data_IF_064750705011
#
_entry.id   IF_064750705011
#
_cell.length_a   1.000
_cell.length_b   1.000
_cell.length_c   1.000
_cell.angle_alpha   90.00
_cell.angle_beta   90.00
_cell.angle_gamma   90.00
#
_symmetry.space_group_name_H-M   'P 1'
#
loop_
_entity.id
_entity.type
_entity.pdbx_description
1 polymer ?
#
# COMPACT_ATOMS: atom_id res chain seq x y z
N UNK A 1 87.56 -53.61 41.94
CA UNK A 1 86.35 -53.61 42.17
C UNK A 1 85.20 -52.33 41.26
N UNK A 2 85.82 -51.51 40.88
CA UNK A 2 85.71 -50.12 40.80
C UNK A 2 85.27 -50.43 38.79
N UNK A 3 86.16 -51.35 38.21
CA UNK A 3 85.85 -51.09 36.52
C UNK A 3 84.75 -51.79 36.16
N UNK A 4 83.96 -52.37 36.99
CA UNK A 4 83.10 -53.26 36.27
C UNK A 4 81.65 -52.33 36.32
N UNK A 5 81.57 -50.71 37.24
CA UNK A 5 80.56 -49.58 37.47
C UNK A 5 80.22 -49.47 36.05
N UNK A 6 81.85 -48.96 35.28
CA UNK A 6 81.83 -47.77 34.00
C UNK A 6 80.92 -48.43 32.53
N UNK A 7 81.09 -50.09 33.02
CA UNK A 7 80.54 -50.43 31.70
C UNK A 7 78.78 -50.62 31.55
N UNK A 8 78.45 -50.46 32.74
CA UNK A 8 76.86 -50.31 32.80
C UNK A 8 76.36 -49.26 32.63
N UNK A 9 77.05 -48.07 32.99
CA UNK A 9 76.93 -46.53 32.16
C UNK A 9 76.48 -46.35 31.07
N UNK A 10 77.04 -46.69 29.97
CA UNK A 10 77.18 -46.72 28.57
C UNK A 10 75.96 -47.38 27.98
N UNK A 11 74.91 -48.09 28.46
CA UNK A 11 73.96 -49.14 28.02
C UNK A 11 72.88 -48.13 28.89
N UNK A 12 73.02 -47.80 29.81
CA UNK A 12 71.75 -46.58 30.66
C UNK A 12 71.61 -45.89 29.77
N UNK A 13 72.85 -44.70 29.43
CA UNK A 13 72.40 -43.59 28.83
C UNK A 13 71.77 -43.99 27.27
N UNK A 14 72.55 -44.78 26.73
CA UNK A 14 71.28 -45.40 25.49
C UNK A 14 69.73 -45.62 25.70
N UNK A 15 69.62 -46.34 27.37
CA UNK A 15 67.86 -46.30 26.93
C UNK A 15 67.70 -44.79 27.60
N UNK A 16 68.16 -43.86 28.48
CA UNK A 16 67.68 -42.71 28.35
C UNK A 16 67.48 -41.87 27.58
N UNK A 17 68.37 -42.50 26.57
CA UNK A 17 68.39 -41.18 25.14
C UNK A 17 66.72 -41.97 24.27
N UNK A 18 66.59 -43.44 24.40
CA UNK A 18 65.93 -43.98 23.79
C UNK A 18 64.28 -43.49 24.32
N UNK A 19 64.45 -43.36 25.48
CA UNK A 19 62.85 -42.81 26.23
C UNK A 19 62.93 -41.16 25.72
N UNK A 20 63.92 -40.80 26.13
CA UNK A 20 64.12 -39.13 25.78
C UNK A 20 63.00 -39.16 24.22
N UNK A 21 63.65 -39.48 23.47
CA UNK A 21 63.17 -39.38 21.95
C UNK A 21 61.77 -40.11 21.85
N UNK A 22 61.24 -41.13 22.63
CA UNK A 22 60.03 -41.47 22.49
C UNK A 22 59.37 -40.33 22.79
N UNK A 23 59.35 -40.11 24.33
CA UNK A 23 58.86 -38.54 24.53
C UNK A 23 58.74 -37.58 23.95
N UNK A 24 59.65 -36.92 22.63
CA UNK A 24 59.51 -36.04 22.25
C UNK A 24 59.04 -36.58 21.02
N UNK A 25 58.53 -37.78 20.38
CA UNK A 25 57.59 -38.07 19.38
C UNK A 25 56.32 -38.07 19.75
N UNK A 26 56.01 -38.57 21.20
CA UNK A 26 54.81 -38.35 21.83
C UNK A 26 54.25 -36.60 21.95
N UNK A 27 55.46 -36.04 22.55
CA UNK A 27 55.06 -34.77 22.38
C UNK A 27 55.08 -34.25 21.28
N UNK A 28 55.65 -34.44 20.14
CA UNK A 28 55.40 -34.00 18.90
C UNK A 28 54.21 -34.40 18.01
N UNK A 29 53.56 -35.53 17.94
CA UNK A 29 52.16 -36.11 18.04
C UNK A 29 50.97 -35.23 18.61
N UNK A 30 50.88 -35.40 19.76
CA UNK A 30 49.80 -34.64 20.76
C UNK A 30 49.64 -33.37 20.42
N UNK A 31 51.25 -32.52 20.06
CA UNK A 31 50.97 -30.90 19.06
C UNK A 31 50.32 -30.78 18.27
N UNK A 32 50.46 -31.87 17.15
CA UNK A 32 49.72 -31.91 16.03
C UNK A 32 48.63 -32.02 15.87
N UNK A 33 48.01 -33.06 16.86
CA UNK A 33 46.29 -33.40 16.81
C UNK A 33 45.96 -32.49 17.70
N UNK A 34 46.32 -31.98 18.67
CA UNK A 34 45.50 -30.65 19.66
C UNK A 34 45.80 -29.34 18.49
N UNK A 35 46.62 -28.95 17.56
CA UNK A 35 46.37 -28.13 16.44
C UNK A 35 45.69 -27.83 15.53
N UNK A 36 45.94 -29.74 15.15
CA UNK A 36 44.25 -29.65 14.10
C UNK A 36 43.05 -29.57 14.85
N UNK A 37 42.88 -30.01 15.85
CA UNK A 37 41.81 -29.97 16.39
C UNK A 37 41.08 -28.43 16.81
N UNK A 38 41.91 -27.59 17.43
CA UNK A 38 41.85 -26.19 17.54
C UNK A 38 41.53 -25.57 15.78
N UNK A 39 42.28 -25.91 15.10
CA UNK A 39 42.22 -25.52 13.88
C UNK A 39 40.52 -25.19 13.16
N UNK A 40 40.47 -26.99 13.37
CA UNK A 40 39.07 -27.24 13.12
C UNK A 40 37.68 -27.09 14.05
N UNK A 41 37.99 -26.11 14.98
CA UNK A 41 37.01 -25.82 16.44
C UNK A 41 36.88 -24.13 15.65
N UNK A 42 38.10 -23.61 15.60
CA UNK A 42 38.49 -22.25 14.37
C UNK A 42 37.73 -21.51 13.71
N UNK A 43 37.56 -22.78 12.37
CA UNK A 43 36.46 -22.96 11.50
C UNK A 43 35.10 -22.94 11.78
N UNK A 44 34.46 -23.65 12.38
CA UNK A 44 33.66 -24.13 13.02
C UNK A 44 32.84 -22.90 13.76
N UNK A 45 33.56 -22.27 14.74
CA UNK A 45 33.19 -20.88 15.09
C UNK A 45 32.87 -20.01 14.55
N UNK A 46 34.25 -20.09 13.11
CA UNK A 46 34.07 -18.75 11.90
C UNK A 46 32.09 -19.21 10.99
N UNK A 47 32.35 -20.41 10.77
CA UNK A 47 30.70 -20.88 10.03
C UNK A 47 29.92 -20.39 10.85
N UNK A 48 29.65 -20.81 12.15
CA UNK A 48 28.34 -20.14 13.24
C UNK A 48 28.40 -19.19 13.24
N UNK A 49 29.61 -18.20 13.26
CA UNK A 49 29.49 -16.71 13.55
C UNK A 49 28.89 -16.21 12.23
N UNK A 50 29.51 -16.62 10.86
CA UNK A 50 28.75 -16.70 9.61
C UNK A 50 27.03 -16.52 9.35
N UNK A 51 26.74 -18.22 9.82
CA UNK A 51 25.38 -17.98 9.84
C UNK A 51 24.86 -17.36 10.97
N UNK A 52 25.51 -16.93 12.01
CA UNK A 52 24.37 -16.05 12.68
C UNK A 52 24.33 -14.43 12.20
N UNK A 53 25.09 -14.21 11.67
CA UNK A 53 25.04 -12.97 10.64
C UNK A 53 23.90 -13.14 9.75
N UNK A 54 24.09 -13.81 8.85
CA UNK A 54 23.20 -14.46 7.83
C UNK A 54 21.69 -14.32 8.90
N UNK A 55 21.55 -14.95 9.72
CA UNK A 55 20.16 -15.29 10.64
C UNK A 55 19.42 -13.86 11.07
N UNK A 56 20.23 -12.99 11.81
CA UNK A 56 20.03 -11.45 11.91
C UNK A 56 20.16 -11.24 10.57
N UNK A 57 20.24 -10.95 10.13
CA UNK A 57 20.17 -9.87 8.16
C UNK A 57 18.75 -10.43 7.72
N UNK A 58 18.61 -12.14 8.21
CA UNK A 58 17.00 -12.31 7.50
C UNK A 58 16.20 -11.88 8.55
N UNK A 59 16.02 -11.95 9.79
CA UNK A 59 15.59 -11.47 10.61
C UNK A 59 14.86 -10.11 10.72
N UNK A 60 16.02 -9.31 10.73
CA UNK A 60 16.16 -7.62 10.05
C UNK A 60 15.18 -7.60 8.85
N UNK A 61 15.89 -8.08 7.89
CA UNK A 61 14.79 -7.93 6.48
C UNK A 61 13.04 -7.97 6.80
N UNK A 62 12.61 -9.56 6.96
CA UNK A 62 11.42 -10.02 7.96
C UNK A 62 11.02 -8.81 8.40
N UNK A 63 11.70 -8.60 9.86
CA UNK A 63 10.87 -7.19 10.40
C UNK A 63 10.20 -6.18 9.81
N UNK A 64 11.42 -5.54 8.63
CA UNK A 64 11.23 -4.30 7.85
C UNK A 64 9.99 -4.98 7.30
N UNK A 65 9.47 -5.86 6.47
CA UNK A 65 8.49 -6.38 5.42
C UNK A 65 7.55 -6.25 6.11
N UNK A 66 7.57 -7.43 7.00
CA UNK A 66 6.62 -7.41 8.19
C UNK A 66 5.82 -5.79 8.53
N UNK A 67 6.70 -4.48 9.13
CA UNK A 67 5.99 -3.11 9.39
C UNK A 67 5.65 -2.80 7.58
N UNK A 68 6.68 -3.07 6.92
CA UNK A 68 5.96 -2.15 5.69
C UNK A 68 4.54 -2.91 4.96
N UNK A 69 4.15 -4.34 5.10
CA UNK A 69 3.03 -5.12 5.30
C UNK A 69 1.80 -4.51 6.10
N UNK A 70 2.10 -4.37 7.43
CA UNK A 70 1.19 -3.57 8.36
C UNK A 70 0.87 -2.55 7.93
N UNK A 71 1.75 -1.45 7.23
CA UNK A 71 1.66 -0.51 6.99
C UNK A 71 0.17 0.15 5.83
N UNK A 72 0.88 -1.09 5.10
CA UNK A 72 -0.36 -1.05 3.53
C UNK A 72 -1.40 -1.72 4.06
N UNK A 73 -1.68 -3.02 4.86
CA UNK A 73 -2.75 -2.98 5.68
C UNK A 73 -3.72 -2.33 5.79
N UNK A 74 -3.09 -1.32 7.02
CA UNK A 74 -3.44 0.19 7.67
C UNK A 74 -4.16 1.02 6.79
N UNK A 75 -3.49 1.01 5.37
CA UNK A 75 -4.23 1.85 4.47
C UNK A 75 -4.93 1.60 3.28
N UNK A 76 -5.02 0.15 2.92
CA UNK A 76 -6.30 -0.21 2.30
C UNK A 76 -7.69 -0.46 3.34
N UNK A 77 -7.47 -0.51 4.79
CA UNK A 77 -8.44 -0.92 5.08
C UNK A 77 -9.30 1.17 5.22
N UNK A 78 -8.32 1.73 5.60
CA UNK A 78 -8.83 2.88 5.43
C UNK A 78 -9.37 3.55 3.96
N UNK A 79 -8.94 3.23 3.06
CA UNK A 79 -9.13 2.61 1.73
C UNK A 79 -10.50 2.49 1.25
N UNK A 80 -10.69 0.85 1.68
CA UNK A 80 -11.98 0.08 1.70
C UNK A 80 -13.06 1.18 2.31
N UNK A 81 -12.82 1.71 3.68
CA UNK A 81 -13.77 2.61 4.53
C UNK A 81 -14.39 3.46 3.55
N UNK A 82 -13.68 4.48 3.26
CA UNK A 82 -13.74 5.63 2.08
C UNK A 82 -14.34 5.11 0.79
N UNK A 83 -14.04 3.88 0.21
CA UNK A 83 -14.51 3.49 -0.71
C UNK A 83 -16.38 3.00 -0.10
N UNK A 84 -16.49 2.55 0.69
CA UNK A 84 -17.64 1.65 1.48
C UNK A 84 -18.80 3.40 1.57
N UNK A 85 -17.99 4.34 2.52
CA UNK A 85 -18.70 5.65 2.63
C UNK A 85 -19.25 6.32 1.48
N UNK A 86 -18.59 6.38 0.70
CA UNK A 86 -18.32 6.80 -1.10
C UNK A 86 -19.89 6.05 -1.31
N UNK A 87 -19.90 4.68 -1.69
CA UNK A 87 -21.05 3.92 -1.89
C UNK A 87 -22.39 4.15 -1.83
N UNK A 88 -22.56 4.24 -0.08
CA UNK A 88 -23.48 4.77 0.72
C UNK A 88 -24.25 5.91 0.54
N UNK A 89 -23.07 6.81 0.13
CA UNK A 89 -23.33 8.70 -0.43
C UNK A 89 -24.44 8.03 -1.86
N UNK A 90 -23.32 7.65 -2.68
CA UNK A 90 -23.41 6.83 -4.55
C UNK A 90 -24.73 6.94 -4.25
N UNK A 91 -25.51 5.62 -3.27
CA UNK A 91 -26.42 4.95 -3.78
C UNK A 91 -27.83 5.89 -2.79
N UNK A 92 -27.30 6.54 -1.97
CA UNK A 92 -28.61 7.75 -1.38
C UNK A 92 -28.89 8.84 -2.40
N UNK A 93 -27.66 9.44 -3.07
CA UNK A 93 -28.08 10.29 -4.58
C UNK A 93 -28.96 9.50 -5.60
N UNK A 94 -28.58 8.33 -5.46
CA UNK A 94 -29.12 7.70 -6.79
C UNK A 94 -31.19 7.64 -6.36
N UNK A 95 -31.07 7.21 -5.04
CA UNK A 95 -32.24 7.26 -4.65
C UNK A 95 -33.11 8.47 -4.52
N UNK A 96 -32.73 9.63 -4.14
CA UNK A 96 -33.01 10.89 -3.92
C UNK A 96 -33.32 10.83 -5.58
N UNK A 97 -32.27 11.58 -6.56
CA UNK A 97 -32.48 11.48 -8.05
C UNK A 97 -34.03 10.57 -8.69
N UNK A 98 -34.20 9.32 -8.38
CA UNK A 98 -35.06 8.25 -8.89
C UNK A 98 -36.38 9.06 -8.34
N UNK A 99 -36.63 9.51 -6.76
CA UNK A 99 -37.59 9.61 -5.81
C UNK A 99 -37.72 11.00 -7.04
N UNK A 100 -37.09 12.16 -7.09
CA UNK A 100 -37.14 13.79 -7.92
C UNK A 100 -37.79 13.10 -9.19
N UNK A 101 -36.85 12.40 -9.71
CA UNK A 101 -37.48 12.36 -11.20
C UNK A 101 -38.75 11.36 -11.08
N UNK A 102 -39.50 10.41 -10.47
CA UNK A 102 -40.73 9.96 -10.03
C UNK A 102 -41.74 11.23 -10.24
N UNK A 103 -41.40 11.72 -9.31
CA UNK A 103 -42.47 12.87 -8.50
C UNK A 103 -42.58 13.72 -10.19
N UNK A 104 -41.66 14.30 -10.93
CA UNK A 104 -41.24 15.05 -12.04
C UNK A 104 -42.23 14.45 -12.88
N UNK A 105 -42.50 12.96 -13.54
CA UNK A 105 -43.15 12.54 -14.25
C UNK A 105 -44.65 12.07 -13.84
N UNK A 106 -45.08 12.20 -12.39
CA UNK A 106 -46.09 12.40 -12.13
C UNK A 106 -46.97 13.41 -12.03
N UNK A 107 -46.32 15.03 -12.22
CA UNK A 107 -46.31 16.14 -12.37
C UNK A 107 -47.02 16.15 -13.79
N UNK A 108 -45.86 15.69 -15.21
CA UNK A 108 -45.69 15.75 -16.16
C UNK A 108 -46.75 14.84 -16.45
N UNK A 109 -47.23 13.79 -16.34
CA UNK A 109 -48.53 13.36 -16.51
C UNK A 109 -49.98 13.90 -15.89
N UNK A 110 -49.83 14.89 -14.90
CA UNK A 110 -50.89 15.41 -14.83
C UNK A 110 -51.15 16.61 -15.76
N UNK A 111 -50.43 17.12 -16.19
CA UNK A 111 -50.01 18.12 -17.49
C UNK A 111 -50.54 17.42 -18.48
N UNK A 112 -49.95 16.51 -18.93
CA UNK A 112 -50.88 15.87 -20.19
C UNK A 112 -52.20 15.67 -19.93
N UNK A 113 -52.67 15.16 -18.78
CA UNK A 113 -54.26 15.07 -18.48
C UNK A 113 -55.32 15.73 -18.23
N UNK A 114 -54.30 16.98 -18.17
CA UNK A 114 -55.15 18.42 -17.84
C UNK A 114 -56.56 18.74 -18.40
N UNK A 115 -57.59 19.09 -18.16
CA UNK A 115 -58.85 19.82 -18.76
C UNK A 115 -58.31 21.02 -19.54
N UNK A 116 -57.69 21.88 -19.63
CA UNK A 116 -57.17 22.78 -20.60
C UNK A 116 -56.63 21.90 -21.58
N UNK A 117 -56.84 22.31 -22.75
CA UNK A 117 -56.76 21.84 -23.92
C UNK A 117 -54.93 22.62 -25.00
N UNK A 118 -54.85 23.78 -23.94
CA UNK A 118 -53.59 24.62 -24.81
C UNK A 118 -51.88 23.63 -23.61
N UNK A 119 -52.84 24.12 -22.46
CA UNK A 119 -51.56 22.93 -21.08
C UNK A 119 -51.78 21.45 -21.70
N UNK A 120 -52.51 20.94 -22.18
CA UNK A 120 -52.62 19.76 -22.74
C UNK A 120 -51.64 19.32 -24.43
N UNK A 121 -51.91 20.08 -24.84
CA UNK A 121 -50.96 20.43 -26.38
C UNK A 121 -49.61 20.99 -26.35
N UNK A 122 -49.25 21.54 -24.85
CA UNK A 122 -47.72 21.81 -25.19
C UNK A 122 -46.82 20.95 -24.48
N UNK A 123 -47.72 19.82 -23.07
CA UNK A 123 -47.10 18.86 -22.47
C UNK A 123 -46.74 17.79 -23.57
N UNK A 124 -47.42 17.63 -24.26
CA UNK A 124 -47.40 16.12 -25.62
C UNK A 124 -46.35 17.09 -26.58
N UNK A 125 -46.54 18.23 -27.36
CA UNK A 125 -45.36 18.45 -28.20
C UNK A 125 -43.88 18.44 -27.36
N UNK A 126 -43.47 17.82 -29.03
CA UNK A 126 -41.51 17.31 -28.62
C UNK A 126 -41.20 18.72 -28.48
N UNK A 127 -39.94 18.71 -27.70
CA UNK A 127 -38.76 19.65 -26.74
C UNK A 127 -37.49 19.93 -28.17
N UNK A 128 -37.70 20.94 -28.60
CA UNK A 128 -36.86 20.94 -29.57
C UNK A 128 -35.26 20.90 -29.44
N UNK A 129 -34.92 20.25 -29.60
CA UNK A 129 -33.18 20.00 -29.39
C UNK A 129 -32.62 21.11 -28.90
N UNK A 130 -32.31 22.30 -30.01
CA UNK A 130 -31.70 23.68 -29.27
C UNK A 130 -32.10 23.79 -28.02
N UNK A 131 -33.63 23.38 -27.40
CA UNK A 131 -33.83 24.12 -26.32
C UNK A 131 -33.30 23.09 -25.27
N UNK A 132 -33.55 21.78 -25.83
CA UNK A 132 -32.40 20.27 -24.69
C UNK A 132 -30.41 21.20 -24.42
N UNK A 133 -30.32 21.93 -26.05
CA UNK A 133 -29.23 21.80 -25.63
C UNK A 133 -28.42 23.23 -24.94
N UNK A 134 -29.57 24.19 -24.72
CA UNK A 134 -29.28 25.82 -23.88
C UNK A 134 -29.93 25.17 -22.61
N UNK A 135 -30.87 24.43 -21.98
CA UNK A 135 -31.17 23.76 -20.81
C UNK A 135 -29.83 22.79 -20.21
N UNK A 136 -29.41 21.77 -20.98
CA UNK A 136 -28.07 21.09 -20.28
C UNK A 136 -26.85 22.11 -20.33
N UNK A 137 -26.40 22.82 -21.55
CA UNK A 137 -25.42 24.18 -20.70
C UNK A 137 -25.56 25.26 -19.44
N UNK A 138 -27.08 25.41 -19.75
CA UNK A 138 -27.18 26.20 -18.43
C UNK A 138 -27.33 25.31 -17.28
N UNK A 139 -27.56 23.96 -17.00
CA UNK A 139 -27.46 23.32 -15.95
C UNK A 139 -25.85 22.96 -15.67
N UNK A 140 -25.09 22.76 -16.60
CA UNK A 140 -23.65 22.77 -16.66
C UNK A 140 -23.25 23.48 -15.86
N UNK A 141 -23.71 25.34 -16.37
CA UNK A 141 -22.77 26.26 -15.98
C UNK A 141 -23.73 26.53 -14.18
N UNK A 142 -24.91 25.85 -13.88
CA UNK A 142 -25.10 26.22 -12.40
C UNK A 142 -24.56 25.66 -11.81
N UNK A 143 -23.64 24.23 -12.20
CA UNK A 143 -23.19 23.64 -11.16
C UNK A 143 -21.59 24.30 -10.85
N UNK A 144 -21.48 24.48 -9.57
CA UNK A 144 -20.22 25.26 -8.92
C UNK A 144 -18.98 24.43 -8.76
N UNK A 145 -19.04 22.96 -9.12
CA UNK A 145 -17.93 22.17 -9.28
C UNK A 145 -16.82 21.98 -10.23
N UNK A 146 -17.70 22.97 -11.77
CA UNK A 146 -17.02 22.75 -13.16
C UNK A 146 -16.08 24.17 -13.30
N UNK A 147 -14.43 24.10 -13.49
CA UNK A 147 -13.80 25.15 -14.02
C UNK A 147 -14.56 25.61 -15.41
N UNK A 148 -15.40 27.34 -14.71
CA UNK A 148 -15.97 28.09 -15.96
C UNK A 148 -15.40 28.17 -17.01
N UNK A 149 -16.08 27.63 -17.73
CA UNK A 149 -16.23 27.32 -18.96
C UNK A 149 -16.16 29.13 -19.49
N UNK A 150 -15.57 29.62 -20.15
CA UNK A 150 -15.53 31.02 -20.85
C UNK A 150 -17.07 31.61 -21.37
N UNK A 151 -17.90 30.27 -21.71
CA UNK A 151 -18.94 30.46 -22.44
C UNK A 151 -20.44 30.35 -21.23
N UNK A 152 -19.97 30.40 -19.78
CA UNK A 152 -20.92 30.64 -19.02
C UNK A 152 -21.56 32.23 -19.01
N UNK A 153 -21.95 32.61 -19.25
CA UNK A 153 -22.24 34.13 -19.01
C UNK A 153 -23.20 33.93 -18.21
N UNK A 154 -22.90 33.88 -16.81
CA UNK A 154 -23.36 34.34 -15.53
C UNK A 154 -24.29 35.76 -15.89
N UNK A 155 -25.64 35.59 -15.89
CA UNK A 155 -26.54 36.41 -15.76
C UNK A 155 -26.64 36.79 -14.19
N UNK A 156 -25.26 38.27 -13.96
CA UNK A 156 -25.58 38.93 -12.98
C UNK A 156 -27.15 39.07 -12.58
N UNK A 157 -28.05 39.34 -11.86
CA UNK A 157 -28.95 40.10 -11.84
C UNK A 157 -29.02 41.40 -12.24
N UNK A 158 -29.38 41.79 -13.25
CA UNK A 158 -29.62 43.15 -13.56
C UNK A 158 -30.83 42.80 -13.18
N UNK A 159 -31.60 43.44 -12.02
CA UNK A 159 -32.86 43.93 -11.50
C UNK A 159 -33.09 44.60 -12.07
N UNK A 160 -33.39 45.00 -13.53
CA UNK A 160 -34.03 45.61 -14.41
C UNK A 160 -35.08 45.95 -14.41
N UNK A 161 -36.63 46.53 -13.67
CA UNK A 161 -37.75 46.37 -14.06
C UNK A 161 -38.43 46.88 -15.59
N UNK A 162 -39.00 45.58 -15.60
CA UNK A 162 -39.98 46.01 -16.92
C UNK A 162 -40.56 47.35 -17.59
N UNK A 163 -40.29 48.15 -18.50
CA UNK A 163 -40.78 49.33 -18.31
C UNK A 163 -42.75 49.13 -18.76
N UNK A 164 -43.09 49.26 -18.05
CA UNK A 164 -44.49 49.51 -17.88
C UNK A 164 -45.19 50.65 -19.15
N UNK A 165 -45.65 49.24 -20.22
CA UNK A 165 -46.20 50.03 -21.17
C UNK A 165 -47.44 51.27 -20.94
N UNK A 166 -47.69 52.20 -21.17
CA UNK A 166 -48.51 53.26 -21.21
C UNK A 166 -50.18 52.43 -21.60
N UNK A 167 -50.87 52.67 -21.08
CA UNK A 167 -52.57 52.36 -20.50
C UNK A 167 -53.14 53.17 -21.74
N UNK A 168 -53.35 53.10 -22.73
CA UNK A 168 -54.03 54.35 -23.33
C UNK A 168 -55.98 54.11 -23.18
N UNK A 169 -56.15 55.04 -23.25
CA UNK A 169 -57.69 55.06 -22.79
C UNK A 169 -58.65 54.81 -24.01
#
# INVERSE_FOLDING_TARGET
>A
MFQRLFSATGTFHVYVIAALIIVLVGLGLSLTVTKSALEAKTAEVQTLTVEKHVLQSDLDKLTHDYELIEHEKQQLIAEGKRISKLNLQNQAEKHRIQSTLNQQNRLIAKLRTSQNETVRAWSVADVPDDALRLLKQAANCANGNQKRNSNCIGSRRDDQPVPNSPRSS
#
